data_IF_903167488335
#
_entry.id   IF_903167488335
#
_cell.length_a   1.000
_cell.length_b   1.000
_cell.length_c   1.000
_cell.angle_alpha   90.00
_cell.angle_beta   90.00
_cell.angle_gamma   90.00
#
_symmetry.space_group_name_H-M   'P 1'
#
loop_
_entity.id
_entity.type
_entity.pdbx_description
1 polymer ?
#
# COMPACT_ATOMS: atom_id res chain seq x y z
N UNK A 1 -18.58 26.59 -5.94
CA UNK A 1 -17.27 25.89 -5.87
C UNK A 1 -16.83 25.03 -7.14
N UNK A 2 -15.98 25.01 -7.90
CA UNK A 2 -15.71 23.98 -8.93
C UNK A 2 -14.34 24.03 -8.68
N UNK A 3 -13.75 22.29 -8.22
CA UNK A 3 -12.34 22.15 -8.48
C UNK A 3 -11.87 22.20 -9.98
N UNK A 4 -10.74 22.83 -10.17
CA UNK A 4 -10.02 22.73 -11.36
C UNK A 4 -8.72 22.39 -11.33
N UNK A 5 -8.84 21.00 -11.56
CA UNK A 5 -7.26 20.94 -11.82
C UNK A 5 -6.12 20.91 -12.02
N UNK A 6 -6.18 21.96 -13.18
CA UNK A 6 -5.15 21.96 -13.93
C UNK A 6 -4.28 23.66 -13.25
N UNK A 7 -5.03 23.99 -12.26
CA UNK A 7 -5.03 25.52 -12.01
C UNK A 7 -4.60 25.44 -10.47
N UNK A 8 -5.28 23.99 -10.16
CA UNK A 8 -5.23 23.88 -8.41
C UNK A 8 -3.43 24.14 -7.97
N UNK A 9 -3.53 24.64 -6.81
CA UNK A 9 -1.65 24.41 -6.14
C UNK A 9 -2.24 23.81 -4.93
N UNK A 10 -1.91 22.60 -4.09
CA UNK A 10 -2.03 22.09 -3.64
C UNK A 10 -1.38 20.66 -3.23
N UNK A 11 -1.03 20.21 -2.03
CA UNK A 11 -0.27 19.25 -1.91
C UNK A 11 -1.28 18.13 -0.97
N UNK A 12 -0.97 17.22 -1.71
CA UNK A 12 -2.07 16.15 -0.65
C UNK A 12 -0.99 14.91 -0.28
N UNK A 13 -1.57 14.71 1.38
CA UNK A 13 -0.97 13.87 2.08
C UNK A 13 -1.70 12.27 1.91
N UNK A 14 -0.73 11.75 1.67
CA UNK A 14 -1.51 9.85 1.17
C UNK A 14 -0.19 9.39 1.48
N UNK A 15 -0.83 8.23 2.54
CA UNK A 15 -0.39 7.66 3.03
C UNK A 15 -0.83 5.96 2.93
N UNK A 16 0.55 5.22 2.55
CA UNK A 16 0.74 3.92 1.68
C UNK A 16 1.67 3.57 1.89
N UNK A 17 1.95 1.94 1.76
CA UNK A 17 2.97 0.63 1.79
C UNK A 17 3.68 1.27 0.48
N UNK A 18 5.24 1.11 0.91
CA UNK A 18 5.42 1.00 -0.11
C UNK A 18 5.74 0.36 -1.60
N UNK A 19 4.35 -0.94 -1.57
CA UNK A 19 4.15 -1.66 -2.14
C UNK A 19 3.21 -0.86 -3.07
N UNK A 20 2.25 -0.41 -2.74
CA UNK A 20 0.97 0.40 -2.88
C UNK A 20 2.03 1.31 -3.85
N UNK A 21 2.76 2.18 -3.29
CA UNK A 21 3.48 3.22 -4.47
C UNK A 21 4.00 2.62 -5.13
N UNK A 22 4.60 1.68 -4.94
CA UNK A 22 5.46 1.02 -6.66
C UNK A 22 4.18 0.34 -7.41
N UNK A 23 2.99 0.35 -7.23
CA UNK A 23 1.87 0.19 -8.11
C UNK A 23 0.81 1.39 -8.62
N UNK A 24 0.83 2.14 -7.51
CA UNK A 24 0.37 3.61 -8.33
C UNK A 24 0.81 4.46 -8.72
N UNK A 25 2.12 5.04 -8.03
CA UNK A 25 2.87 6.23 -8.37
C UNK A 25 3.08 6.23 -9.61
N UNK A 26 3.81 5.33 -10.39
CA UNK A 26 4.33 5.71 -11.60
C UNK A 26 2.74 6.21 -12.31
N UNK A 27 1.58 5.34 -12.40
CA UNK A 27 0.94 5.86 -13.30
C UNK A 27 0.15 7.45 -12.94
N UNK A 28 -0.06 7.42 -11.67
CA UNK A 28 -1.09 8.71 -10.90
C UNK A 28 0.29 9.78 -11.49
N UNK A 29 1.24 9.61 -10.89
CA UNK A 29 2.33 11.17 -11.74
C UNK A 29 2.17 11.07 -12.99
N UNK A 30 2.34 10.44 -13.70
CA UNK A 30 2.26 10.97 -15.02
C UNK A 30 0.53 11.40 -15.47
N UNK A 31 -0.40 11.25 -14.89
CA UNK A 31 -1.64 11.70 -14.76
C UNK A 31 -1.33 13.63 -14.64
N UNK A 32 -1.13 13.35 -12.80
CA UNK A 32 -0.79 14.81 -12.37
C UNK A 32 -0.04 15.49 -13.19
N UNK A 33 0.83 15.21 -13.83
CA UNK A 33 2.20 16.21 -14.74
C UNK A 33 1.44 16.61 -15.76
N UNK A 34 0.35 15.72 -16.43
CA UNK A 34 -0.29 16.08 -18.01
C UNK A 34 -1.80 17.34 -17.45
N UNK A 35 -2.36 16.96 -16.11
CA UNK A 35 -3.94 17.16 -15.65
C UNK A 35 -3.72 18.48 -14.83
N UNK A 36 -2.77 18.46 -13.55
CA UNK A 36 -2.67 19.35 -12.80
C UNK A 36 -1.23 19.43 -12.34
N UNK A 37 -0.47 20.21 -12.96
CA UNK A 37 1.11 20.45 -12.38
C UNK A 37 1.59 21.10 -11.64
N UNK A 38 0.52 21.86 -10.89
CA UNK A 38 0.43 22.66 -9.42
C UNK A 38 0.08 21.78 -8.27
N UNK A 39 -0.34 20.38 -8.84
CA UNK A 39 -0.07 19.47 -7.29
C UNK A 39 0.66 18.75 -7.04
N UNK A 40 1.03 18.88 -5.82
CA UNK A 40 2.50 18.24 -4.99
C UNK A 40 2.00 16.95 -4.22
N UNK A 41 2.58 15.67 -4.61
CA UNK A 41 2.01 14.54 -3.50
C UNK A 41 2.88 14.60 -2.65
N UNK A 42 2.72 14.11 -1.28
CA UNK A 42 3.53 13.87 -0.11
C UNK A 42 2.55 12.20 0.31
N UNK A 43 3.70 11.29 0.23
CA UNK A 43 3.59 9.73 0.42
C UNK A 43 4.62 10.07 1.94
N UNK A 44 3.31 9.28 2.52
CA UNK A 44 3.60 8.89 4.39
C UNK A 44 3.45 7.46 4.06
N UNK A 45 4.51 7.23 5.29
CA UNK A 45 4.45 5.71 5.78
C UNK A 45 4.17 5.48 7.12
N UNK A 46 3.00 5.07 7.29
CA UNK A 46 2.53 4.75 9.02
C UNK A 46 2.04 3.30 9.08
N UNK A 47 1.46 2.75 10.44
CA UNK A 47 0.72 1.63 10.97
C UNK A 47 -0.83 1.77 9.95
N UNK A 48 -1.10 0.88 9.76
CA UNK A 48 -2.34 0.89 9.61
C UNK A 48 -3.36 1.89 10.27
N UNK A 49 -3.42 1.12 11.65
CA UNK A 49 -4.12 2.58 12.71
C UNK A 49 -3.92 3.80 12.70
N UNK A 50 -2.43 4.40 12.37
CA UNK A 50 -2.01 5.93 12.06
C UNK A 50 -2.45 6.23 10.94
N UNK A 51 -2.82 5.56 9.88
CA UNK A 51 -2.97 5.83 8.74
C UNK A 51 -4.62 6.74 8.74
N UNK A 52 -5.78 5.42 9.51
CA UNK A 52 -6.86 5.36 9.77
C UNK A 52 -6.75 6.61 10.70
N UNK A 53 -6.11 7.13 11.87
CA UNK A 53 -6.37 8.20 12.85
C UNK A 53 -5.94 9.27 12.04
N UNK A 54 -5.00 9.25 10.98
CA UNK A 54 -4.31 10.62 10.31
C UNK A 54 -5.56 10.94 9.06
N UNK A 55 -6.29 9.98 9.05
CA UNK A 55 -7.26 10.66 8.07
C UNK A 55 -8.74 11.41 8.88
N UNK A 56 -9.04 10.36 9.63
CA UNK A 56 -10.36 11.13 10.69
C UNK A 56 -9.71 12.40 11.57
N UNK A 57 -8.28 12.68 11.86
CA UNK A 57 -7.65 13.91 12.38
C UNK A 57 -7.87 14.86 11.41
N UNK A 58 -7.71 14.76 10.14
CA UNK A 58 -7.72 15.50 8.33
C UNK A 58 -5.81 15.46 9.09
N UNK A 59 -5.04 14.89 9.32
CA UNK A 59 -3.31 15.05 8.86
C UNK A 59 -2.89 14.44 7.51
N UNK A 60 -3.75 13.37 7.18
CA UNK A 60 -3.67 12.75 5.91
C UNK A 60 -4.81 12.90 5.18
N UNK A 61 -4.76 12.84 4.17
CA UNK A 61 -6.03 13.36 2.93
C UNK A 61 -6.76 12.13 2.26
N UNK A 62 -5.68 11.26 2.03
CA UNK A 62 -6.30 9.85 1.25
C UNK A 62 -5.20 8.59 2.58
N UNK A 63 -5.39 7.52 2.51
CA UNK A 63 -4.93 6.16 3.23
C UNK A 63 -4.95 4.97 2.06
N UNK A 64 -4.10 4.40 1.62
CA UNK A 64 -4.27 3.15 0.47
C UNK A 64 -3.63 2.12 1.49
N UNK A 65 -4.57 0.99 1.24
CA UNK A 65 -3.67 -0.35 2.04
C UNK A 65 -5.21 -1.06 2.38
N UNK A 66 -4.85 -2.51 3.04
CA UNK A 66 -5.51 -3.17 3.43
C UNK A 66 -6.17 -2.70 5.13
N UNK A 67 -7.69 -2.82 5.62
CA UNK A 67 -7.87 -1.84 6.19
C UNK A 67 -9.20 -2.81 7.20
N UNK A 68 -8.79 -4.41 8.04
CA UNK A 68 -9.91 -5.15 8.29
C UNK A 68 -11.07 -4.70 8.46
N UNK A 69 -11.21 -4.12 9.43
CA UNK A 69 -11.66 -2.64 10.63
C UNK A 69 -11.74 -1.41 9.67
N UNK A 70 -13.20 -1.17 9.76
CA UNK A 70 -13.29 0.67 8.96
C UNK A 70 -14.08 1.20 10.20
N UNK A 71 -13.88 2.45 10.45
CA UNK A 71 -14.70 3.46 11.28
C UNK A 71 -15.90 3.40 10.15
N UNK A 72 -17.02 3.63 10.79
CA UNK A 72 -18.40 4.38 9.67
C UNK A 72 -18.09 5.81 9.36
N UNK A 73 -17.32 6.82 10.05
CA UNK A 73 -16.96 8.23 9.60
C UNK A 73 -16.21 7.75 7.95
N UNK A 74 -15.47 6.78 8.04
CA UNK A 74 -14.39 6.92 6.61
C UNK A 74 -15.31 6.74 5.68
N UNK A 75 -14.77 7.24 4.12
CA UNK A 75 -15.35 6.24 3.44
C UNK A 75 -14.37 5.32 2.51
N UNK A 76 -14.31 4.43 1.82
CA UNK A 76 -14.10 3.31 1.24
C UNK A 76 -14.16 3.11 0.07
N UNK A 77 -13.14 2.33 -1.00
CA UNK A 77 -13.44 2.00 -2.31
C UNK A 77 -11.97 1.20 -2.45
N UNK A 78 -12.75 -0.03 -3.10
CA UNK A 78 -12.02 -1.34 -3.63
C UNK A 78 -11.03 -0.52 -5.00
N UNK A 79 -9.63 -0.62 -4.58
CA UNK A 79 -8.67 -0.41 -5.60
C UNK A 79 -8.83 -1.73 -6.66
N UNK A 80 -8.31 -2.45 -5.82
CA UNK A 80 -8.41 -3.96 -6.46
C UNK A 80 -7.89 -4.97 -5.34
N UNK A 81 -7.99 -6.26 -6.18
CA UNK A 81 -7.67 -7.57 -5.06
C UNK A 81 -6.30 -8.10 -4.91
N UNK A 82 -5.41 -8.42 -4.15
CA UNK A 82 -4.37 -9.15 -4.10
C UNK A 82 -4.36 -10.46 -3.54
N UNK A 83 -3.10 -11.23 -3.54
CA UNK A 83 -3.39 -12.69 -3.18
C UNK A 83 -1.85 -12.91 -2.73
N UNK A 84 -1.79 -13.51 -1.52
CA UNK A 84 -0.45 -14.05 -1.24
C UNK A 84 0.36 -15.18 -1.86
N UNK A 85 1.16 -15.06 -2.52
CA UNK A 85 2.48 -16.21 -3.06
C UNK A 85 3.45 -16.53 -2.45
N UNK A 86 4.28 -17.51 -2.88
CA UNK A 86 5.34 -17.77 -2.11
C UNK A 86 6.47 -17.85 -3.09
N UNK A 87 7.51 -17.43 -2.86
CA UNK A 87 8.87 -16.85 -3.38
C UNK A 87 9.91 -18.09 -2.93
N UNK A 88 10.35 -18.84 -4.02
CA UNK A 88 11.41 -19.54 -3.45
C UNK A 88 12.52 -19.52 -4.15
N UNK A 89 13.63 -19.36 -4.27
CA UNK A 89 14.73 -20.36 -5.56
C UNK A 89 13.96 -21.49 -6.14
N UNK A 90 14.44 -21.16 -7.33
CA UNK A 90 13.84 -22.39 -8.38
C UNK A 90 14.92 -23.78 -8.26
N UNK A 91 15.73 -23.29 -8.14
CA UNK A 91 16.69 -24.37 -7.96
C UNK A 91 16.91 -25.42 -6.92
N UNK A 92 16.34 -24.27 -5.71
CA UNK A 92 15.51 -25.10 -4.48
C UNK A 92 14.48 -25.94 -4.16
N UNK A 93 13.97 -26.28 -5.41
CA UNK A 93 12.58 -26.94 -5.98
C UNK A 93 12.74 -28.21 -6.72
N UNK A 94 11.75 -29.04 -6.69
CA UNK A 94 11.43 -30.77 -7.01
C UNK A 94 11.71 -29.91 -8.70
N UNK A 95 12.19 -30.64 -9.33
CA UNK A 95 11.53 -30.45 -11.47
C UNK A 95 10.00 -30.24 -11.37
N UNK A 96 9.31 -30.87 -10.15
CA UNK A 96 7.87 -30.40 -10.42
C UNK A 96 6.96 -29.21 -10.50
N UNK A 97 8.18 -28.25 -9.86
CA UNK A 97 7.81 -26.75 -9.20
C UNK A 97 6.95 -26.36 -8.13
N UNK A 98 6.31 -27.44 -7.80
CA UNK A 98 5.42 -27.20 -6.79
C UNK A 98 6.04 -27.49 -5.27
N UNK A 99 5.18 -26.31 -4.51
CA UNK A 99 5.78 -26.44 -3.50
C UNK A 99 4.59 -26.46 -2.35
N UNK A 100 4.41 -27.71 -1.87
CA UNK A 100 3.16 -28.41 -0.79
C UNK A 100 3.53 -27.97 0.47
N UNK A 101 2.45 -28.12 1.48
CA UNK A 101 2.18 -27.88 2.63
C UNK A 101 3.39 -28.21 3.71
N UNK A 102 3.81 -29.42 3.46
CA UNK A 102 4.77 -29.80 4.31
C UNK A 102 6.17 -29.25 3.95
N UNK A 103 6.78 -29.32 2.58
CA UNK A 103 8.08 -28.65 1.99
C UNK A 103 7.84 -27.04 2.88
N UNK A 104 6.92 -26.45 1.93
CA UNK A 104 6.69 -24.90 3.09
C UNK A 104 6.77 -25.02 4.33
N UNK A 105 6.59 -25.82 5.08
CA UNK A 105 6.80 -25.44 6.41
C UNK A 105 8.56 -26.39 7.13
N UNK A 106 9.20 -27.12 6.29
CA UNK A 106 10.50 -27.46 6.40
C UNK A 106 11.22 -26.54 6.23
N UNK A 107 10.82 -25.15 5.59
CA UNK A 107 12.07 -24.06 5.33
C UNK A 107 11.91 -22.93 6.17
N UNK A 108 13.32 -22.13 6.41
CA UNK A 108 13.50 -20.93 6.81
C UNK A 108 12.70 -20.47 5.95
N UNK A 109 11.94 -19.25 6.76
CA UNK A 109 10.94 -17.92 6.31
C UNK A 109 11.81 -16.56 6.69
N UNK A 110 11.24 -15.60 5.60
CA UNK A 110 11.53 -14.32 5.77
C UNK A 110 9.97 -13.69 6.21
N UNK A 111 10.34 -13.20 7.72
CA UNK A 111 9.16 -12.44 7.63
C UNK A 111 9.36 -10.90 7.68
N UNK A 112 8.47 -10.41 6.64
CA UNK A 112 8.44 -8.85 6.83
C UNK A 112 7.02 -8.46 8.21
N UNK A 113 7.79 -7.62 8.74
CA UNK A 113 7.55 -6.91 9.56
C UNK A 113 7.61 -5.44 10.16
N UNK A 114 5.97 -4.71 10.04
CA UNK A 114 6.63 -3.25 10.03
C UNK A 114 6.63 -2.88 11.20
N UNK A 115 6.71 -3.95 12.18
CA UNK A 115 6.41 -3.54 13.87
C UNK A 115 7.23 -4.52 14.58
N UNK A 116 8.81 -4.72 14.71
CA UNK A 116 10.02 -5.68 14.78
C UNK A 116 8.51 -5.82 15.85
N UNK A 117 8.16 -7.30 16.21
CA UNK A 117 7.25 -7.83 17.31
C UNK A 117 8.21 -8.56 18.11
N UNK A 118 9.56 -8.56 17.91
CA UNK A 118 10.35 -9.00 18.72
C UNK A 118 10.24 -10.77 18.77
N UNK A 119 8.74 -11.19 18.08
CA UNK A 119 8.59 -12.33 18.78
C UNK A 119 9.87 -13.33 17.95
N UNK A 120 10.91 -14.19 17.81
CA UNK A 120 11.75 -15.30 17.49
C UNK A 120 11.04 -16.19 16.54
#
# INVERSE_FOLDING_TARGET
NRFDPASAKRRFRVAMSDYSAAIFLPDLVRVLRREAPGIDLQIIQASREGMVDGVLNGDIDLAAGVFPDMPAELRTTPLFEEHYTCLVDRDSLAASGTLDLPTYLSRHHVLLEMRGSGTP
#
